data_IF_177646575313
#
_entry.id   IF_177646575313
#
_cell.length_a   1.000
_cell.length_b   1.000
_cell.length_c   1.000
_cell.angle_alpha   90.00
_cell.angle_beta   90.00
_cell.angle_gamma   90.00
#
_symmetry.space_group_name_H-M   'P 1'
#
loop_
_entity.id
_entity.type
_entity.pdbx_description
1 polymer ?
#
# COMPACT_ATOMS: atom_id res chain seq x y z
N UNK A 1 7.03 24.59 -0.19
CA UNK A 1 6.78 24.23 1.29
C UNK A 1 7.56 24.35 2.16
N UNK A 2 7.43 24.13 3.46
CA UNK A 2 8.54 23.67 4.26
C UNK A 2 9.16 22.66 4.40
N UNK A 3 9.95 22.36 4.89
CA UNK A 3 10.71 20.81 5.01
C UNK A 3 10.01 19.82 5.80
N UNK A 4 9.70 18.44 5.55
CA UNK A 4 8.72 17.18 6.33
C UNK A 4 8.96 17.90 7.85
N UNK A 5 10.20 17.79 8.14
CA UNK A 5 10.66 17.42 9.90
C UNK A 5 10.02 18.74 10.37
N UNK A 6 10.47 19.79 9.22
CA UNK A 6 9.64 21.40 10.07
C UNK A 6 7.83 21.05 10.02
N UNK A 7 7.05 20.60 9.29
CA UNK A 7 5.76 20.44 9.63
C UNK A 7 5.81 19.12 10.27
N UNK A 8 6.22 18.37 10.62
CA UNK A 8 5.92 17.14 11.76
C UNK A 8 6.14 17.66 13.24
N UNK A 9 7.63 18.66 13.30
CA UNK A 9 7.45 19.32 14.72
C UNK A 9 6.54 20.68 14.63
N UNK A 10 5.52 21.16 13.75
CA UNK A 10 4.52 22.13 14.34
C UNK A 10 3.32 21.21 14.87
N UNK A 11 3.05 20.22 14.33
CA UNK A 11 2.00 18.81 14.50
C UNK A 11 2.32 18.62 15.60
N UNK A 12 3.06 18.43 16.23
CA UNK A 12 3.73 17.69 17.61
C UNK A 12 3.52 18.34 18.31
N UNK A 13 3.52 19.75 18.40
CA UNK A 13 3.03 20.71 19.49
C UNK A 13 1.83 21.24 19.34
N UNK A 14 0.91 20.59 17.89
CA UNK A 14 -0.49 20.97 18.16
C UNK A 14 -1.32 22.38 17.55
N UNK A 15 -0.14 22.82 16.43
CA UNK A 15 -0.74 23.60 15.75
C UNK A 15 -1.07 22.87 14.74
N UNK A 16 -1.68 23.38 13.96
CA UNK A 16 -1.90 23.28 12.31
C UNK A 16 -1.52 23.85 11.27
N UNK A 17 -0.60 23.30 10.47
CA UNK A 17 0.14 23.41 9.06
C UNK A 17 -1.13 23.90 7.97
N UNK A 18 -0.58 24.49 7.07
CA UNK A 18 -1.50 24.44 5.56
C UNK A 18 -1.67 22.65 5.16
N UNK A 19 -3.14 22.49 4.74
CA UNK A 19 -3.61 21.39 4.16
C UNK A 19 -2.83 20.92 3.27
N UNK A 20 -2.06 21.51 2.77
CA UNK A 20 -1.17 20.99 1.36
C UNK A 20 -0.32 20.64 2.05
N UNK A 21 0.47 21.41 2.91
CA UNK A 21 1.46 20.74 3.87
C UNK A 21 1.46 19.14 4.33
N UNK A 22 -0.27 18.77 4.95
CA UNK A 22 -0.60 17.74 5.64
C UNK A 22 -0.50 17.13 4.20
N UNK A 23 -1.25 17.34 3.63
CA UNK A 23 -1.84 16.17 2.50
C UNK A 23 -0.04 15.50 1.89
N UNK A 24 0.98 16.46 1.42
CA UNK A 24 2.00 16.05 1.18
C UNK A 24 2.89 15.34 1.89
N UNK A 25 2.90 15.64 3.20
CA UNK A 25 3.66 15.28 4.36
C UNK A 25 2.95 13.57 4.97
N UNK A 26 1.54 13.52 4.44
CA UNK A 26 0.88 12.12 4.65
C UNK A 26 1.60 11.26 3.37
N UNK A 27 1.42 11.37 2.33
CA UNK A 27 2.01 10.75 1.32
C UNK A 27 3.34 10.78 1.08
N UNK A 28 4.35 11.29 1.59
CA UNK A 28 5.97 11.12 1.77
C UNK A 28 6.03 10.14 2.79
N UNK A 29 4.94 10.25 3.83
CA UNK A 29 5.35 9.17 5.01
C UNK A 29 4.65 7.36 4.78
N UNK A 30 3.69 7.66 4.04
CA UNK A 30 3.02 6.71 3.15
C UNK A 30 3.70 5.65 2.36
N UNK A 31 4.51 6.70 1.49
CA UNK A 31 5.33 6.24 0.22
C UNK A 31 6.83 5.39 1.10
N UNK A 32 7.42 6.72 2.03
CA UNK A 32 8.52 5.39 3.00
C UNK A 32 7.98 4.46 3.41
N UNK A 33 6.77 4.63 4.40
CA UNK A 33 6.13 3.06 5.44
C UNK A 33 6.10 2.07 4.08
N UNK A 34 5.66 2.44 3.32
CA UNK A 34 5.01 0.95 2.03
C UNK A 34 6.82 0.32 1.71
N UNK A 35 7.90 1.02 1.39
CA UNK A 35 9.60 1.13 1.01
C UNK A 35 9.64 0.17 2.23
N UNK A 36 9.45 0.09 3.39
CA UNK A 36 10.27 -0.26 4.54
C UNK A 36 9.47 -1.42 4.92
N UNK A 37 8.39 -1.14 5.03
CA UNK A 37 7.42 -2.32 5.26
C UNK A 37 7.40 -3.61 4.87
N UNK A 38 7.35 -3.42 3.41
CA UNK A 38 7.70 -4.31 2.26
C UNK A 38 8.95 -5.05 2.38
N UNK A 39 9.96 -4.27 2.42
CA UNK A 39 11.43 -4.87 2.78
C UNK A 39 11.75 -5.29 3.99
N UNK A 40 10.88 -5.21 5.34
CA UNK A 40 10.90 -6.00 6.13
C UNK A 40 9.99 -6.94 5.88
N UNK A 41 8.78 -7.16 5.55
CA UNK A 41 8.22 -8.45 5.36
C UNK A 41 8.70 -9.33 4.24
N UNK A 42 9.70 -9.03 3.45
CA UNK A 42 10.10 -9.49 2.35
C UNK A 42 11.37 -10.34 3.39
N UNK A 43 12.55 -9.41 3.96
CA UNK A 43 13.09 -9.85 4.74
C UNK A 43 12.56 -11.41 5.98
N UNK A 44 11.98 -11.04 6.50
CA UNK A 44 11.17 -12.44 7.90
C UNK A 44 10.43 -13.42 7.05
N UNK A 45 9.59 -12.97 5.62
CA UNK A 45 9.16 -14.06 5.21
C UNK A 45 10.37 -15.15 4.40
N UNK A 46 11.68 -14.63 4.36
CA UNK A 46 12.37 -16.09 3.66
C UNK A 46 13.02 -16.88 4.06
N UNK A 47 13.69 -17.97 3.38
CA UNK A 47 13.79 -19.33 4.23
C UNK A 47 15.22 -18.75 4.68
N UNK A 48 15.72 -18.22 4.09
CA UNK A 48 17.31 -17.89 4.78
C UNK A 48 17.51 -16.10 4.27
N UNK A 49 18.31 -15.94 5.58
CA UNK A 49 18.46 -14.11 5.57
C UNK A 49 19.02 -13.69 4.45
N UNK A 50 19.00 -12.64 3.62
CA UNK A 50 20.20 -12.13 2.74
C UNK A 50 21.53 -12.03 2.76
N UNK A 51 22.24 -12.15 2.25
CA UNK A 51 23.87 -11.98 2.83
C UNK A 51 24.04 -10.25 3.61
N UNK A 52 25.21 -10.34 4.28
CA UNK A 52 25.32 -9.02 5.38
C UNK A 52 25.18 -8.03 4.69
N UNK A 53 26.19 -8.13 3.21
CA UNK A 53 26.32 -7.05 3.05
C UNK A 53 24.93 -6.49 2.33
N UNK A 54 24.08 -6.98 1.71
CA UNK A 54 22.68 -6.35 1.18
C UNK A 54 21.68 -6.08 2.27
N UNK A 55 21.78 -6.51 3.35
CA UNK A 55 21.45 -6.47 4.40
C UNK A 55 21.61 -4.93 4.98
N UNK A 56 23.17 -4.59 5.08
CA UNK A 56 23.65 -4.00 5.24
C UNK A 56 23.38 -2.34 4.39
N UNK A 57 23.91 -2.69 3.20
CA UNK A 57 22.91 -1.98 2.11
C UNK A 57 21.32 -1.19 2.11
N UNK A 58 20.68 -2.42 2.65
CA UNK A 58 19.18 -2.14 2.64
C UNK A 58 19.13 -0.98 4.06
N UNK A 59 19.65 -1.26 5.05
CA UNK A 59 19.61 -0.73 6.52
C UNK A 59 20.25 1.26 6.23
N UNK A 60 21.41 1.19 5.24
CA UNK A 60 21.55 2.60 5.08
C UNK A 60 21.17 3.11 3.93
N UNK A 61 20.87 2.44 2.83
CA UNK A 61 19.52 3.10 2.21
C UNK A 61 17.98 3.50 3.00
N UNK A 62 17.71 2.27 3.87
CA UNK A 62 16.44 3.13 4.62
C UNK A 62 16.93 4.72 5.71
N UNK A 63 18.01 4.39 6.19
CA UNK A 63 18.41 5.96 6.99
C UNK A 63 18.66 6.72 6.08
N UNK A 64 19.28 6.76 4.96
CA UNK A 64 19.62 7.71 4.47
C UNK A 64 18.16 8.33 3.31
N UNK A 65 17.34 7.13 3.07
CA UNK A 65 16.02 7.72 2.98
C UNK A 65 15.01 8.35 3.32
N UNK A 66 15.11 8.29 4.89
CA UNK A 66 14.38 9.01 6.11
C UNK A 66 15.05 10.38 6.14
N UNK A 67 15.98 10.47 6.39
CA UNK A 67 17.12 11.61 6.21
C UNK A 67 16.71 12.39 5.37
N UNK A 68 16.90 11.99 3.90
CA UNK A 68 16.60 13.07 2.75
C UNK A 68 15.47 13.76 3.01
N UNK A 69 14.41 12.74 3.01
CA UNK A 69 12.70 13.02 3.03
C UNK A 69 12.67 13.91 4.34
N UNK A 70 12.52 13.83 5.52
CA UNK A 70 13.01 14.53 6.42
C UNK A 70 13.57 16.32 6.50
N UNK A 71 14.46 16.19 5.34
CA UNK A 71 15.01 17.32 5.27
C UNK A 71 14.92 17.89 3.68
N UNK A 72 13.80 17.82 2.98
CA UNK A 72 13.41 18.31 1.76
C UNK A 72 11.95 18.37 1.77
N UNK A 73 11.52 19.16 1.19
CA UNK A 73 10.40 19.77 0.78
C UNK A 73 9.52 17.88 0.04
N UNK A 74 8.29 18.09 1.17
CA UNK A 74 7.48 16.58 0.75
C UNK A 74 6.93 16.83 -0.80
N UNK A 75 6.78 17.46 -1.37
CA UNK A 75 6.63 17.54 -2.45
C UNK A 75 7.72 17.20 -3.61
N UNK A 76 8.70 17.95 -3.31
CA UNK A 76 9.67 17.53 -4.06
C UNK A 76 10.56 16.16 -3.84
N UNK A 77 10.36 15.31 -2.65
CA UNK A 77 10.67 14.41 -2.38
C UNK A 77 9.52 13.08 -2.99
N UNK A 78 8.46 13.61 -2.86
CA UNK A 78 7.81 12.54 -3.62
C UNK A 78 7.99 12.61 -5.07
N UNK A 79 7.87 13.26 -5.67
CA UNK A 79 8.31 13.49 -6.72
C UNK A 79 6.68 13.76 -7.98
N UNK A 80 7.16 14.48 -9.33
CA UNK A 80 5.78 14.27 -9.74
C UNK A 80 5.32 12.62 -10.21
N UNK A 81 5.83 11.70 -10.32
CA UNK A 81 5.82 10.51 -10.90
C UNK A 81 4.31 9.70 -9.40
N UNK A 82 4.40 10.71 -8.12
CA UNK A 82 3.55 10.22 -7.08
C UNK A 82 2.97 11.58 -6.52
N UNK A 83 2.76 12.32 -7.61
CA UNK A 83 2.28 13.76 -7.31
C UNK A 83 0.24 13.60 -7.68
N UNK A 84 -0.52 13.86 -6.40
CA UNK A 84 -1.86 13.27 -6.98
C UNK A 84 -2.50 14.34 -7.87
N UNK A 85 -1.25 15.47 -8.28
CA UNK A 85 -2.02 16.50 -9.57
C UNK A 85 -1.30 16.41 -10.86
N UNK A 86 -0.31 14.87 -10.63
CA UNK A 86 -0.30 14.72 -11.99
C UNK A 86 -1.20 13.54 -12.52
N UNK A 87 -1.97 13.86 -13.71
CA UNK A 87 -3.24 13.27 -14.12
C UNK A 87 -2.45 11.64 -14.62
N UNK A 88 -1.90 11.08 -14.92
CA UNK A 88 -1.07 10.35 -15.33
C UNK A 88 -0.93 9.17 -13.96
N UNK A 89 -0.49 9.75 -12.64
CA UNK A 89 -0.23 8.95 -11.40
C UNK A 89 -2.03 8.48 -11.02
N UNK A 90 -2.59 9.79 -11.20
CA UNK A 90 -4.04 9.39 -11.41
C UNK A 90 -4.88 8.60 -12.00
N UNK A 91 -4.68 8.22 -13.34
CA UNK A 91 -5.01 6.93 -14.48
C UNK A 91 -4.08 6.19 -13.76
N UNK A 92 -2.81 5.35 -13.23
CA UNK A 92 -2.45 4.51 -12.58
C UNK A 92 -3.80 3.98 -11.06
N UNK A 93 -4.01 5.02 -10.45
CA UNK A 93 -4.88 4.49 -9.37
C UNK A 93 -6.22 4.44 -9.04
N UNK A 94 -6.48 4.75 -10.38
CA UNK A 94 -7.57 4.09 -11.48
C UNK A 94 -7.91 3.14 -11.66
N UNK A 95 -7.08 2.73 -12.43
CA UNK A 95 -6.47 1.47 -13.34
C UNK A 95 -6.84 0.38 -12.43
N UNK A 96 -6.13 0.72 -10.86
CA UNK A 96 -5.44 -0.31 -10.02
C UNK A 96 -6.48 -0.62 -9.46
N UNK A 97 -7.52 0.97 -8.56
CA UNK A 97 -8.57 0.19 -8.23
C UNK A 97 -10.02 -0.65 -8.64
N UNK A 98 -9.84 -0.04 -9.66
CA UNK A 98 -10.75 -1.24 -11.10
C UNK A 98 -10.87 -2.48 -11.11
N UNK A 99 -8.99 -2.85 -10.70
CA UNK A 99 -8.62 -4.12 -10.89
C UNK A 99 -9.11 -4.70 -9.31
N UNK A 100 -9.15 -4.27 -9.08
CA UNK A 100 -8.71 -4.90 -6.99
C UNK A 100 -10.72 -5.16 -7.30
N UNK A 101 -11.52 -4.26 -7.73
CA UNK A 101 -13.26 -4.58 -7.68
C UNK A 101 -13.38 -5.77 -8.86
N UNK A 102 -12.61 -5.95 -9.73
CA UNK A 102 -13.04 -6.91 -10.54
C UNK A 102 -12.81 -8.12 -10.54
N UNK A 103 -11.51 -8.07 -9.23
CA UNK A 103 -11.07 -9.45 -8.56
C UNK A 103 -12.05 -9.86 -7.63
N UNK A 104 -12.65 -8.94 -7.06
CA UNK A 104 -13.37 -9.11 -5.42
C UNK A 104 -14.77 -9.39 -6.11
N UNK A 105 -15.22 -8.88 -7.42
CA UNK A 105 -16.93 -9.26 -8.14
C UNK A 105 -16.42 -10.72 -8.36
N UNK A 106 -15.34 -10.76 -8.87
CA UNK A 106 -14.68 -12.41 -9.43
C UNK A 106 -14.63 -13.31 -8.27
N UNK A 107 -14.30 -13.21 -7.50
CA UNK A 107 -14.23 -14.00 -6.00
C UNK A 107 -15.48 -14.04 -5.41
N UNK A 108 -16.52 -13.18 -5.52
CA UNK A 108 -17.87 -13.39 -5.64
C UNK A 108 -18.67 -14.27 -6.21
N UNK A 109 -18.41 -13.83 -7.28
CA UNK A 109 -18.93 -15.03 -7.81
C UNK A 109 -18.64 -16.38 -8.41
N UNK A 110 -17.52 -16.53 -7.73
CA UNK A 110 -17.21 -18.07 -7.55
C UNK A 110 -17.56 -18.44 -6.49
N UNK A 111 -17.67 -17.68 -5.14
CA UNK A 111 -18.18 -18.54 -3.80
C UNK A 111 -19.93 -18.93 -4.38
N UNK A 112 -20.52 -17.81 -4.94
CA UNK A 112 -21.86 -18.14 -5.20
C UNK A 112 -22.52 -19.63 -5.79
N UNK A 113 -21.32 -19.52 -7.42
CA UNK A 113 -21.28 -20.44 -8.53
C UNK A 113 -21.05 -21.89 -7.42
N UNK A 114 -19.93 -21.88 -6.51
CA UNK A 114 -20.07 -23.25 -5.58
C UNK A 114 -20.98 -23.57 -4.55
N UNK A 115 -21.21 -22.47 -3.83
CA UNK A 115 -22.44 -22.82 -3.01
C UNK A 115 -23.92 -23.56 -3.60
N UNK A 116 -24.25 -22.75 -4.63
CA UNK A 116 -25.18 -23.60 -5.32
C UNK A 116 -25.07 -24.60 -6.20
N UNK A 117 -23.92 -24.92 -6.77
CA UNK A 117 -23.80 -26.47 -7.48
C UNK A 117 -23.85 -27.40 -6.33
N UNK A 118 -23.23 -26.87 -4.70
CA UNK A 118 -23.28 -27.99 -3.71
C UNK A 118 -24.86 -28.34 -3.41
N UNK A 119 -25.51 -26.87 -3.49
CA UNK A 119 -27.25 -27.06 -2.91
C UNK A 119 -28.03 -28.70 -4.02
N UNK A 120 -27.42 -27.92 -5.33
CA UNK A 120 -28.12 -28.97 -6.06
C UNK A 120 -27.94 -30.28 -6.08
N UNK A 121 -26.68 -30.56 -5.63
CA UNK A 121 -26.33 -31.92 -5.35
C UNK A 121 -26.51 -32.40 -4.31
N UNK A 122 -27.08 -31.64 -3.11
CA UNK A 122 -27.31 -32.29 -2.29
C UNK A 122 -29.26 -32.76 -2.07
N UNK A 123 -29.70 -31.57 -3.37
CA UNK A 123 -31.29 -32.28 -3.58
C UNK A 123 -31.29 -33.09 -4.64
N UNK A 124 -30.53 -33.15 -5.30
CA UNK A 124 -30.52 -34.49 -6.27
C UNK A 124 -29.85 -36.08 -5.37
N UNK A 125 -29.11 -35.82 -4.30
CA UNK A 125 -28.86 -36.54 -3.35
C UNK A 125 -30.44 -37.53 -2.49
N UNK A 126 -31.02 -36.36 -1.85
CA UNK A 126 -31.86 -36.70 -1.25
C UNK A 126 -33.08 -37.14 -1.89
N UNK A 127 -33.20 -37.03 -3.33
CA UNK A 127 -34.38 -37.25 -4.16
C UNK A 127 -34.34 -38.68 -4.70
N UNK A 128 -32.96 -39.09 -4.85
CA UNK A 128 -32.55 -40.74 -5.25
C UNK A 128 -32.22 -41.52 -3.79
N UNK A 129 -32.87 -40.85 -2.40
CA UNK A 129 -32.65 -41.90 -1.73
C UNK A 129 -34.52 -42.45 -0.74
N UNK A 130 -35.14 -41.93 -1.52
CA UNK A 130 -36.74 -41.71 -1.66
C UNK A 130 -36.98 -42.75 -2.40
N UNK A 131 -36.39 -43.59 -3.83
CA UNK A 131 -36.82 -44.25 -4.46
C UNK A 131 -36.09 -45.75 -3.70
#
# INVERSE_FOLDING_TARGET
MRNLVEILEEVKHGNKPEYEELLYALLAYASMFNIEHRQLREELMRDKPQPLFLRDMKLKNSFDMYKRALNTDPKDWLGWSNDPENPEYQKILRAGANLIDNAAARGKVVNEIEGHTADTQFEKRAQNAVQ
#
